data_IF_862458989896
#
_entry.id   IF_862458989896
#
_cell.length_a   1.000
_cell.length_b   1.000
_cell.length_c   1.000
_cell.angle_alpha   90.00
_cell.angle_beta   90.00
_cell.angle_gamma   90.00
#
_symmetry.space_group_name_H-M   'P 1'
#
loop_
_entity.id
_entity.type
_entity.pdbx_description
1 polymer ?
#
# COMPACT_ATOMS: atom_id res chain seq x y z
N UNK A 1 1.49 29.84 -24.65
CA UNK A 1 0.38 29.15 -23.85
C UNK A 1 0.58 29.36 -22.27
N UNK A 2 -0.21 29.49 -21.39
CA UNK A 2 -0.43 29.46 -20.24
C UNK A 2 -0.26 28.57 -19.61
N UNK A 3 1.29 28.24 -18.99
CA UNK A 3 1.54 27.10 -18.40
C UNK A 3 0.74 26.29 -16.63
N UNK A 4 0.01 25.00 -17.22
CA UNK A 4 -0.68 24.84 -16.53
C UNK A 4 0.32 23.44 -15.85
N UNK A 5 -0.53 23.83 -14.03
CA UNK A 5 -0.24 23.36 -12.84
C UNK A 5 -1.48 22.16 -12.56
N UNK A 6 -1.11 21.23 -12.06
CA UNK A 6 -1.92 20.34 -11.59
C UNK A 6 -1.70 20.28 -10.33
N UNK A 7 -2.50 20.92 -9.33
CA UNK A 7 -2.07 20.55 -7.66
C UNK A 7 -3.28 19.85 -7.11
N UNK A 8 -3.64 18.61 -7.69
CA UNK A 8 -4.55 17.86 -7.37
C UNK A 8 -3.87 16.61 -6.02
N UNK A 9 -4.36 16.26 -5.24
CA UNK A 9 -3.21 14.64 -4.66
C UNK A 9 -2.90 13.94 -5.65
N UNK A 10 -3.24 14.11 -6.86
CA UNK A 10 -2.74 13.40 -7.07
C UNK A 10 -3.91 12.68 -8.66
N UNK A 11 -3.05 12.27 -10.12
CA UNK A 11 -1.50 12.15 -10.67
C UNK A 11 -0.68 13.79 -10.11
N UNK A 12 -0.19 13.75 -10.24
CA UNK A 12 0.79 15.17 -10.46
C UNK A 12 2.40 15.13 -11.43
N UNK A 13 2.18 15.80 -11.80
CA UNK A 13 3.28 16.54 -13.15
C UNK A 13 4.98 15.54 -12.82
N UNK A 14 5.14 15.20 -14.29
CA UNK A 14 6.04 14.24 -14.27
C UNK A 14 7.56 15.00 -14.62
N UNK A 15 8.31 14.82 -13.98
CA UNK A 15 9.50 15.37 -14.17
C UNK A 15 9.66 15.34 -15.25
N UNK A 16 10.35 16.12 -16.11
CA UNK A 16 11.09 16.38 -17.71
C UNK A 16 11.62 15.32 -18.25
N UNK A 17 12.98 14.77 -17.47
CA UNK A 17 13.18 13.54 -17.90
C UNK A 17 12.57 12.36 -17.64
N UNK A 18 11.59 11.88 -16.98
CA UNK A 18 10.85 11.18 -16.93
C UNK A 18 10.16 10.86 -18.73
N UNK A 19 9.10 12.34 -18.96
CA UNK A 19 8.78 12.15 -20.05
C UNK A 19 9.62 12.01 -21.55
N UNK A 20 10.69 12.26 -21.25
CA UNK A 20 11.99 12.06 -22.15
C UNK A 20 12.03 10.44 -22.28
N UNK A 21 12.06 10.22 -21.17
CA UNK A 21 11.89 8.60 -21.02
C UNK A 21 10.77 7.61 -21.85
N UNK A 22 9.89 8.53 -20.96
CA UNK A 22 8.22 7.14 -21.60
C UNK A 22 8.57 7.60 -23.51
N UNK A 23 8.85 8.70 -23.76
CA UNK A 23 9.15 8.80 -25.76
C UNK A 23 10.02 7.73 -26.09
N UNK A 24 10.55 7.21 -25.56
CA UNK A 24 11.76 6.36 -26.47
C UNK A 24 11.18 5.01 -26.93
N UNK A 25 11.63 4.30 -27.76
CA UNK A 25 11.52 3.52 -29.45
C UNK A 25 11.46 1.88 -27.53
N UNK A 26 10.01 1.66 -28.09
CA UNK A 26 10.11 0.37 -27.07
C UNK A 26 11.00 -0.56 -27.91
N UNK A 27 11.72 -1.28 -26.55
CA UNK A 27 12.36 -2.50 -26.61
C UNK A 27 11.43 -3.91 -26.36
N UNK A 28 12.09 -5.06 -27.24
CA UNK A 28 11.51 -5.93 -26.57
C UNK A 28 11.41 -6.39 -24.79
N UNK A 29 10.59 -6.89 -23.92
CA UNK A 29 11.17 -7.22 -22.84
C UNK A 29 12.16 -8.35 -22.33
N UNK A 30 12.07 -9.44 -23.53
CA UNK A 30 13.12 -10.45 -22.95
C UNK A 30 14.49 -10.03 -23.86
N UNK A 31 14.89 -9.08 -24.14
CA UNK A 31 16.31 -8.54 -24.47
C UNK A 31 17.17 -8.77 -23.27
N UNK A 32 18.59 -8.26 -23.54
CA UNK A 32 19.49 -8.21 -22.35
C UNK A 32 19.37 -7.29 -21.81
N UNK A 33 19.37 -5.98 -23.24
CA UNK A 33 18.82 -4.72 -22.90
C UNK A 33 17.91 -4.32 -21.74
N UNK A 34 16.49 -4.71 -22.04
CA UNK A 34 15.41 -4.86 -21.33
C UNK A 34 15.98 -5.07 -19.70
N UNK A 35 16.42 -6.94 -19.85
CA UNK A 35 17.15 -7.14 -18.50
C UNK A 35 18.04 -6.36 -17.58
N UNK A 36 18.69 -5.28 -18.01
CA UNK A 36 19.33 -5.03 -17.06
C UNK A 36 18.80 -3.83 -16.73
N UNK A 37 17.84 -2.78 -16.96
CA UNK A 37 17.06 -1.96 -17.12
C UNK A 37 15.93 -2.60 -15.83
N UNK A 38 15.54 -3.85 -15.82
CA UNK A 38 14.45 -4.41 -14.68
C UNK A 38 15.69 -4.79 -13.60
N UNK A 39 17.09 -5.15 -13.59
CA UNK A 39 17.49 -5.40 -12.88
C UNK A 39 17.86 -3.74 -11.52
N UNK A 40 18.42 -2.68 -12.69
CA UNK A 40 18.45 -1.60 -11.95
C UNK A 40 17.62 -0.95 -11.31
N UNK A 41 16.45 -0.82 -11.86
CA UNK A 41 14.92 -0.31 -11.35
C UNK A 41 14.52 -1.25 -10.08
N UNK A 42 14.92 -2.47 -10.00
CA UNK A 42 14.83 -3.63 -8.68
C UNK A 42 15.84 -2.88 -7.87
N UNK A 43 17.01 -2.66 -7.76
CA UNK A 43 18.29 -2.22 -6.64
C UNK A 43 17.65 -1.04 -6.67
N UNK A 44 17.27 -0.34 -7.36
CA UNK A 44 16.75 0.90 -6.57
C UNK A 44 15.02 1.04 -6.08
N UNK A 45 14.38 0.10 -6.50
CA UNK A 45 13.50 0.20 -5.40
C UNK A 45 13.96 -0.54 -3.92
N UNK A 46 14.75 -1.32 -3.67
CA UNK A 46 15.39 -1.90 -2.67
C UNK A 46 15.68 -0.94 -1.38
N UNK A 47 16.81 -0.13 -2.24
CA UNK A 47 17.22 1.18 -1.64
C UNK A 47 16.18 2.20 -1.48
N UNK A 48 14.92 2.10 -1.73
CA UNK A 48 14.30 3.53 -1.81
C UNK A 48 12.91 2.71 -0.66
N UNK A 49 13.22 1.70 -0.49
CA UNK A 49 12.44 0.73 0.66
C UNK A 49 13.19 0.44 2.18
N UNK A 50 14.57 0.53 1.66
CA UNK A 50 15.44 0.23 2.65
C UNK A 50 15.58 -0.82 3.04
N UNK A 51 15.40 -2.29 2.03
CA UNK A 51 15.34 -3.45 2.04
C UNK A 51 16.24 -4.03 1.36
N UNK A 52 16.78 -5.40 1.98
CA UNK A 52 17.08 -6.51 1.03
C UNK A 52 16.69 -7.48 0.77
N UNK A 53 15.29 -7.48 0.84
CA UNK A 53 14.44 -8.57 0.11
C UNK A 53 13.73 -8.05 -1.11
N UNK A 54 13.37 -9.11 -1.67
CA UNK A 54 13.31 -8.68 -3.46
C UNK A 54 11.57 -7.88 -3.09
N UNK A 55 11.70 -6.52 -4.15
CA UNK A 55 10.40 -5.57 -4.25
C UNK A 55 10.10 -6.38 -5.72
N UNK A 56 8.52 -6.36 -5.60
CA UNK A 56 7.69 -7.09 -6.60
C UNK A 56 7.26 -5.39 -7.36
N UNK A 57 7.84 -5.78 -8.82
CA UNK A 57 6.87 -4.03 -9.69
C UNK A 57 5.79 -5.20 -9.85
N UNK A 58 4.94 -4.38 -10.02
CA UNK A 58 3.00 -4.91 -10.37
C UNK A 58 3.01 -3.88 -11.72
N UNK A 59 2.57 -4.65 -12.63
CA UNK A 59 1.84 -3.50 -13.73
C UNK A 59 0.60 -3.27 -13.74
N UNK A 60 0.22 -2.72 -12.60
CA UNK A 60 -0.96 -2.27 -12.19
C UNK A 60 -0.98 -0.59 -11.33
N UNK A 61 -1.93 0.19 -10.78
CA UNK A 61 -1.93 1.42 -10.20
C UNK A 61 -1.93 0.57 -8.69
N UNK A 62 -2.05 1.70 -7.44
CA UNK A 62 -1.77 1.41 -6.24
C UNK A 62 -2.70 0.35 -5.93
N UNK A 63 -4.38 0.45 -6.27
CA UNK A 63 -5.47 -0.39 -6.39
C UNK A 63 -4.87 -2.11 -6.59
N UNK A 64 -4.35 -2.18 -7.74
CA UNK A 64 -4.10 -3.72 -7.82
C UNK A 64 -2.98 -4.03 -7.12
N UNK A 65 -1.71 -3.17 -6.41
CA UNK A 65 -0.77 -3.82 -5.52
C UNK A 65 -1.83 -3.89 -3.93
N UNK A 66 -3.15 -3.32 -3.32
CA UNK A 66 -3.74 -3.50 -2.56
C UNK A 66 -4.52 -4.90 -3.33
N UNK A 67 -5.07 -5.04 -4.15
CA UNK A 67 -5.48 -6.66 -4.45
C UNK A 67 -4.32 -7.76 -4.68
N UNK A 68 -3.26 -7.65 -5.24
CA UNK A 68 -2.31 -8.41 -4.61
C UNK A 68 -1.65 -8.37 -3.12
N UNK A 69 -1.82 -7.83 -2.70
CA UNK A 69 -1.86 -8.18 -1.89
C UNK A 69 -2.39 -8.91 -0.54
N UNK A 70 -4.10 -8.66 -0.87
CA UNK A 70 -4.31 -9.36 -0.25
C UNK A 70 -5.12 -11.09 -0.62
N UNK A 71 -5.21 -11.01 -1.78
CA UNK A 71 -4.95 -12.22 -2.90
C UNK A 71 -4.06 -13.09 -2.36
N UNK A 72 -3.20 -12.69 -2.44
CA UNK A 72 -1.73 -13.74 -1.72
C UNK A 72 -1.56 -13.96 -0.49
N UNK A 73 -1.55 -13.07 0.39
CA UNK A 73 -1.25 -12.97 2.16
C UNK A 73 -2.44 -13.86 2.74
N UNK A 74 -3.91 -13.81 1.88
CA UNK A 74 -4.87 -14.58 2.99
C UNK A 74 -5.61 -15.91 2.14
N UNK A 75 -6.08 -16.13 2.66
CA UNK A 75 -7.07 -17.25 2.42
C UNK A 75 -8.66 -16.90 3.11
N UNK A 76 -9.67 -17.10 2.24
CA UNK A 76 -10.92 -16.90 2.64
C UNK A 76 -11.66 -17.49 3.92
N UNK A 77 -12.14 -17.04 4.72
CA UNK A 77 -12.70 -16.72 6.08
C UNK A 77 -11.58 -16.77 7.34
N UNK A 78 -10.45 -16.34 6.50
CA UNK A 78 -9.21 -15.34 7.58
C UNK A 78 -9.99 -13.85 7.89
N UNK A 79 -9.35 -13.57 9.18
CA UNK A 79 -9.70 -12.49 9.94
C UNK A 79 -8.59 -11.61 9.69
N UNK A 80 -8.88 -10.20 9.46
CA UNK A 80 -8.36 -9.31 9.14
C UNK A 80 -8.86 -8.32 9.97
N UNK A 81 -7.75 -7.06 10.78
CA UNK A 81 -8.19 -5.59 10.92
C UNK A 81 -7.98 -4.72 10.12
N UNK A 82 -8.99 -4.11 9.72
CA UNK A 82 -9.08 -2.85 8.50
C UNK A 82 -9.04 -1.58 9.14
N UNK A 83 -8.17 -1.01 9.43
CA UNK A 83 -8.10 0.55 9.80
C UNK A 83 -9.21 1.44 8.55
N UNK A 84 -9.98 2.08 8.82
CA UNK A 84 -10.99 2.74 8.52
C UNK A 84 -11.11 4.21 8.61
N UNK A 85 -10.48 4.92 8.13
CA UNK A 85 -10.34 6.65 8.40
C UNK A 85 -10.23 7.65 7.63
N UNK A 86 -10.71 6.85 5.97
CA UNK A 86 -11.13 7.17 4.82
C UNK A 86 -11.38 6.93 3.53
N UNK A 87 -10.79 6.96 2.48
CA UNK A 87 -11.22 6.34 0.89
C UNK A 87 -10.77 4.98 0.88
N UNK A 88 -9.62 5.27 1.09
CA UNK A 88 -8.38 4.10 1.17
C UNK A 88 -9.19 3.13 2.18
N UNK A 89 -8.89 3.22 3.56
CA UNK A 89 -9.23 2.36 4.18
C UNK A 89 -10.65 2.03 3.83
N UNK A 90 -11.44 2.20 3.26
CA UNK A 90 -12.95 1.76 2.85
C UNK A 90 -12.56 0.70 1.50
N UNK A 91 -11.62 1.30 1.20
CA UNK A 91 -11.19 0.47 -0.19
C UNK A 91 -10.31 -0.94 0.41
N UNK A 92 -9.60 -0.49 1.16
CA UNK A 92 -9.39 -2.52 2.14
C UNK A 92 -10.37 -3.28 2.69
N UNK A 93 -11.28 -2.37 3.14
CA UNK A 93 -12.58 -3.08 3.39
C UNK A 93 -13.35 -3.84 2.32
N UNK A 94 -13.52 -3.44 1.39
CA UNK A 94 -13.73 -3.80 -0.16
C UNK A 94 -13.25 -5.04 -0.72
N UNK A 95 -11.89 -4.72 -1.17
CA UNK A 95 -11.11 -5.66 -1.49
C UNK A 95 -11.08 -6.72 -0.44
N UNK A 96 -11.03 -6.69 1.18
CA UNK A 96 -10.93 -7.65 1.54
C UNK A 96 -12.53 -8.79 1.48
N UNK A 97 -13.58 -7.83 2.26
CA UNK A 97 -14.72 -8.55 1.58
C UNK A 97 -14.82 -9.20 0.06
N UNK A 98 -14.59 -8.61 -0.75
CA UNK A 98 -14.27 -9.19 -1.91
C UNK A 98 -13.51 -10.96 -1.76
N UNK A 99 -12.49 -10.89 -1.29
CA UNK A 99 -12.01 -12.18 -0.96
C UNK A 99 -12.47 -12.78 -0.20
N UNK A 100 -13.63 -12.77 0.30
CA UNK A 100 -13.81 -13.89 1.43
C UNK A 100 -13.34 -13.49 2.75
N UNK A 101 -12.98 -12.84 3.42
CA UNK A 101 -11.82 -12.45 4.50
C UNK A 101 -13.52 -11.87 5.43
N UNK A 102 -12.92 -12.33 6.93
CA UNK A 102 -13.64 -11.68 7.89
C UNK A 102 -13.23 -10.47 8.07
N UNK A 103 -13.72 -9.37 7.83
CA UNK A 103 -13.23 -7.82 7.91
C UNK A 103 -13.71 -7.63 9.62
N UNK A 104 -12.81 -7.35 10.69
CA UNK A 104 -12.71 -6.65 11.66
C UNK A 104 -12.79 -5.40 11.32
N UNK A 105 -13.66 -4.72 11.22
CA UNK A 105 -13.69 -2.83 10.77
C UNK A 105 -13.20 -1.90 11.93
N UNK A 106 -12.03 -1.22 11.75
CA UNK A 106 -11.78 -0.30 12.97
C UNK A 106 -11.73 1.55 12.17
N UNK A 107 -13.53 1.43 12.78
CA UNK A 107 -13.65 3.13 12.25
C UNK A 107 -13.29 4.08 12.52
N UNK A 108 -11.94 4.91 11.92
CA UNK A 108 -11.71 6.26 12.20
C UNK A 108 -12.18 7.17 12.18
N UNK A 109 -12.69 8.10 12.70
CA UNK A 109 -13.16 9.54 12.32
C UNK A 109 -12.41 10.11 11.16
N UNK A 110 -12.91 10.85 10.04
CA UNK A 110 -11.87 11.48 9.13
C UNK A 110 -11.56 12.15 9.64
N UNK A 111 -9.90 12.38 9.09
CA UNK A 111 -9.17 13.63 9.46
C UNK A 111 -8.79 13.36 11.21
N UNK A 112 -8.76 11.83 11.57
CA UNK A 112 -8.24 11.48 12.78
C UNK A 112 -7.33 10.44 12.44
N UNK A 113 -6.20 10.03 12.89
CA UNK A 113 -5.14 9.14 13.39
C UNK A 113 -5.68 7.79 14.29
N UNK A 114 -5.43 6.54 13.57
CA UNK A 114 -5.81 5.85 14.48
C UNK A 114 -4.74 5.81 15.82
N UNK A 115 -5.54 5.30 17.01
CA UNK A 115 -5.02 5.60 18.23
C UNK A 115 -4.30 4.14 18.42
N UNK A 116 -2.79 3.81 18.43
CA UNK A 116 -2.29 2.66 18.74
C UNK A 116 -2.78 1.60 19.96
N UNK A 117 -3.11 2.01 21.19
CA UNK A 117 -4.02 1.51 22.00
C UNK A 117 -5.37 1.12 21.45
N UNK A 118 -6.50 1.81 20.91
CA UNK A 118 -7.23 1.07 20.09
C UNK A 118 -7.08 -0.13 18.89
N UNK A 119 -5.65 -0.30 18.39
CA UNK A 119 -5.44 -1.06 17.46
C UNK A 119 -5.13 -2.23 18.60
N UNK A 120 -4.10 -2.00 19.86
CA UNK A 120 -3.96 -3.34 20.50
C UNK A 120 -5.11 -3.62 21.65
N UNK A 121 -5.97 -3.01 21.82
CA UNK A 121 -7.41 -3.76 22.38
C UNK A 121 -8.06 -4.41 21.51
N UNK A 122 -7.93 -4.61 19.67
CA UNK A 122 -8.63 -5.56 19.13
C UNK A 122 -7.83 -6.26 18.77
N UNK A 123 -6.44 -6.49 18.72
CA UNK A 123 -5.39 -7.51 18.75
C UNK A 123 -5.91 -8.47 19.91
N UNK A 124 -6.19 -8.35 21.51
CA UNK A 124 -6.02 -8.53 22.38
C UNK A 124 -7.49 -9.57 22.33
N UNK A 125 -8.55 -8.87 21.66
CA UNK A 125 -9.78 -9.42 21.76
C UNK A 125 -10.03 -10.00 20.84
N UNK A 126 -9.20 -10.51 19.64
CA UNK A 126 -9.79 -11.36 18.40
C UNK A 126 -7.75 -11.58 18.13
N UNK A 127 -7.50 -12.81 19.10
CA UNK A 127 -6.18 -13.25 19.14
C UNK A 127 -6.01 -13.99 17.73
N UNK A 128 -6.99 -14.44 17.11
CA UNK A 128 -7.12 -15.45 15.32
C UNK A 128 -6.86 -14.13 14.41
N UNK A 129 -6.84 -12.62 14.70
CA UNK A 129 -6.38 -12.22 13.56
C UNK A 129 -5.38 -12.75 12.38
N UNK A 130 -4.99 -12.42 11.43
CA UNK A 130 -4.15 -12.46 10.62
C UNK A 130 -3.34 -11.60 10.20
N UNK A 131 -4.10 -10.57 9.68
CA UNK A 131 -3.37 -9.03 9.10
C UNK A 131 -4.16 -7.65 9.92
N UNK A 132 -3.24 -6.68 9.63
CA UNK A 132 -3.70 -5.49 9.86
C UNK A 132 -3.00 -5.20 9.15
N UNK A 133 -4.36 -4.26 8.05
CA UNK A 133 -4.83 -3.44 7.07
C UNK A 133 -4.71 -2.06 7.27
N UNK A 134 -3.97 -1.04 6.99
CA UNK A 134 -3.73 0.42 6.55
C UNK A 134 -2.96 1.44 6.16
N UNK A 135 -3.18 2.45 5.86
CA UNK A 135 -2.30 3.84 5.28
C UNK A 135 -1.49 4.23 5.65
N UNK A 136 -0.62 4.51 5.53
CA UNK A 136 0.79 5.36 6.03
C UNK A 136 0.26 6.58 5.85
N UNK A 137 -0.66 6.94 4.82
CA UNK A 137 -1.28 8.27 4.55
C UNK A 137 -2.33 7.83 4.38
N UNK A 138 -3.58 8.56 4.94
CA UNK A 138 -4.63 8.44 4.24
C UNK A 138 -5.16 9.60 3.43
N UNK A 139 -4.72 9.57 2.39
CA UNK A 139 -4.71 11.13 1.36
C UNK A 139 -6.28 11.49 1.05
N UNK A 140 -7.40 10.65 1.22
CA UNK A 140 -8.54 11.88 1.21
C UNK A 140 -8.44 12.51 2.34
N UNK A 141 -8.11 12.24 3.47
CA UNK A 141 -8.07 13.16 4.87
C UNK A 141 -7.48 13.96 4.79
N UNK A 142 -5.51 13.41 4.24
CA UNK A 142 -4.42 14.16 4.89
C UNK A 142 -3.89 14.12 6.00
N UNK A 143 -4.55 12.59 6.37
CA UNK A 143 -4.23 12.23 7.51
C UNK A 143 -3.10 10.52 8.02
N UNK A 144 -2.05 11.22 8.74
CA UNK A 144 -1.02 9.90 8.63
C UNK A 144 -1.14 9.09 9.79
N UNK A 145 -0.85 7.78 9.68
CA UNK A 145 -1.39 6.74 11.02
C UNK A 145 0.21 6.59 11.56
N UNK A 146 -0.19 5.92 12.92
CA UNK A 146 1.22 5.91 13.82
C UNK A 146 1.68 4.08 12.56
N UNK A 147 1.97 4.04 12.09
CA UNK A 147 2.70 2.78 11.38
C UNK A 147 3.79 2.17 12.27
N UNK A 148 4.73 3.19 12.68
CA UNK A 148 5.33 2.89 13.45
C UNK A 148 5.50 2.04 14.69
N UNK A 149 4.58 2.98 15.43
CA UNK A 149 4.02 1.69 16.63
C UNK A 149 3.38 0.79 16.11
N UNK A 150 1.96 0.80 15.33
CA UNK A 150 2.04 -0.28 15.27
C UNK A 150 2.37 -1.24 14.47
N UNK A 151 3.60 -1.41 13.88
CA UNK A 151 4.65 -2.17 13.85
C UNK A 151 4.85 -3.04 14.76
N UNK A 152 5.38 -2.66 15.78
CA UNK A 152 5.78 -3.15 16.37
C UNK A 152 4.90 -3.80 17.88
N UNK A 153 3.38 -3.28 17.75
CA UNK A 153 2.83 -3.99 17.96
C UNK A 153 2.96 -5.62 17.48
N UNK A 154 3.00 -5.69 16.07
CA UNK A 154 2.14 -6.41 15.00
C UNK A 154 3.68 -7.49 15.05
N UNK A 155 4.81 -6.91 15.63
CA UNK A 155 6.00 -7.55 15.51
C UNK A 155 5.87 -9.15 15.43
N UNK A 156 5.56 -9.50 16.09
CA UNK A 156 5.47 -11.26 16.77
C UNK A 156 4.02 -11.30 16.58
N UNK A 157 3.11 -11.26 15.90
CA UNK A 157 2.06 -11.61 15.76
C UNK A 157 1.00 -11.50 14.09
N UNK A 158 0.15 -10.67 13.85
CA UNK A 158 -0.53 -10.80 12.44
C UNK A 158 -0.06 -10.12 11.54
N UNK A 159 0.42 -10.21 10.35
CA UNK A 159 1.11 -9.47 9.23
C UNK A 159 0.63 -8.02 9.28
N UNK A 160 1.69 -6.75 9.46
CA UNK A 160 0.82 -5.60 8.92
C UNK A 160 1.31 -5.42 7.61
N UNK A 161 -0.04 -4.85 6.53
CA UNK A 161 0.05 -4.30 5.31
C UNK A 161 -0.19 -2.49 5.51
N UNK A 162 1.04 -2.32 4.81
CA UNK A 162 0.62 -0.56 4.30
C UNK A 162 0.31 0.00 3.23
N UNK A 163 -0.66 0.52 3.35
CA UNK A 163 -0.63 1.38 1.82
C UNK A 163 0.17 2.68 1.72
N UNK A 164 1.60 2.23 1.14
CA UNK A 164 2.40 3.62 1.17
C UNK A 164 2.41 4.55 -0.22
N UNK A 165 1.41 4.56 -0.93
CA UNK A 165 0.86 5.20 -2.43
C UNK A 165 0.11 6.45 -1.62
#
# INVERSE_FOLDING_TARGET
MIKQYLLAPGPTPIPDEVVRAMAQTMIHHRTPQFSKIFAEAREGLQALFGTKNDVLTLASSGTGAMEAAVSNLFSPGEKVLVVNGGKFGERWQQICQAFGLEVIQLKVEWGKAVKVDVVEKHLKVYPDIQGVLIQASETSTTTLHPVREIAQLTRNGPLLIVDGV
#
